data_IF_405035948632
#
_entry.id   IF_405035948632
#
_cell.length_a   1.000
_cell.length_b   1.000
_cell.length_c   1.000
_cell.angle_alpha   90.00
_cell.angle_beta   90.00
_cell.angle_gamma   90.00
#
_symmetry.space_group_name_H-M   'P 1'
#
loop_
_entity.id
_entity.type
_entity.pdbx_description
1 polymer ?
#
# COMPACT_ATOMS: atom_id res chain seq x y z
N UNK A 1 11.44 23.72 -19.03
CA UNK A 1 11.57 23.49 -17.34
C UNK A 1 10.84 21.77 -17.68
N UNK A 2 11.07 20.80 -16.97
CA UNK A 2 11.12 19.77 -17.02
C UNK A 2 9.57 19.50 -16.64
N UNK A 3 9.05 18.74 -17.76
CA UNK A 3 7.36 17.86 -17.18
C UNK A 3 7.29 17.03 -16.11
N UNK A 4 6.56 16.82 -15.48
CA UNK A 4 6.65 15.60 -14.63
C UNK A 4 6.31 14.30 -15.34
N UNK A 5 6.87 13.11 -15.18
CA UNK A 5 6.65 11.63 -15.43
C UNK A 5 5.52 11.14 -15.12
N UNK A 6 4.55 9.93 -15.69
CA UNK A 6 3.46 9.60 -14.92
C UNK A 6 4.35 8.43 -14.00
N UNK A 7 5.00 7.73 -14.62
CA UNK A 7 5.95 7.22 -13.52
C UNK A 7 6.14 7.60 -11.90
N UNK A 8 6.19 9.29 -11.91
CA UNK A 8 6.73 9.97 -10.76
C UNK A 8 5.35 9.74 -9.96
N UNK A 9 4.04 10.64 -10.28
CA UNK A 9 3.07 10.17 -9.42
C UNK A 9 2.54 9.20 -9.28
N UNK A 10 3.01 7.86 -9.81
CA UNK A 10 2.11 6.74 -10.17
C UNK A 10 3.15 5.99 -8.93
N UNK A 11 4.05 6.08 -8.37
CA UNK A 11 4.84 5.85 -7.26
C UNK A 11 6.05 4.54 -7.86
N UNK A 12 5.87 4.01 -9.07
CA UNK A 12 7.03 3.19 -9.32
C UNK A 12 8.23 4.06 -9.45
N UNK A 13 8.44 5.00 -9.57
CA UNK A 13 9.66 5.98 -9.17
C UNK A 13 10.07 5.81 -7.72
N UNK A 14 10.85 4.65 -7.40
CA UNK A 14 12.11 5.27 -5.46
C UNK A 14 12.58 6.17 -5.97
N UNK A 15 12.46 7.57 -6.15
CA UNK A 15 13.49 8.71 -5.84
C UNK A 15 15.13 7.92 -4.80
N UNK A 16 15.26 6.98 -4.93
CA UNK A 16 16.57 6.95 -3.50
C UNK A 16 17.20 4.86 -4.61
N UNK A 17 16.34 4.46 -5.64
CA UNK A 17 17.09 3.58 -6.36
C UNK A 17 16.81 3.63 -7.92
N UNK A 18 17.93 4.79 -8.45
CA UNK A 18 18.28 3.81 -8.96
C UNK A 18 18.77 2.60 -9.14
N UNK A 19 18.40 1.30 -8.79
CA UNK A 19 18.44 -0.23 -8.97
C UNK A 19 18.62 -0.66 -10.02
N UNK A 20 19.76 -0.97 -10.40
CA UNK A 20 20.08 -1.08 -11.87
C UNK A 20 18.34 -1.57 -12.88
N UNK A 21 18.14 -1.22 -13.36
CA UNK A 21 16.85 -2.09 -14.03
C UNK A 21 17.24 -3.49 -13.99
N UNK A 22 16.05 -4.53 -13.80
CA UNK A 22 16.60 -5.88 -13.77
C UNK A 22 16.81 -6.20 -15.47
N UNK A 23 17.69 -7.03 -15.82
CA UNK A 23 17.87 -7.74 -17.13
C UNK A 23 17.80 -9.12 -17.12
N UNK A 24 18.04 -9.57 -18.14
CA UNK A 24 17.94 -10.96 -18.57
C UNK A 24 18.88 -11.95 -17.87
N UNK A 25 20.00 -11.57 -17.81
CA UNK A 25 21.03 -12.19 -17.08
C UNK A 25 20.52 -12.18 -15.57
N UNK A 26 20.21 -11.53 -15.05
CA UNK A 26 19.98 -11.67 -13.54
C UNK A 26 18.14 -12.65 -13.48
N UNK A 27 17.54 -12.44 -14.00
CA UNK A 27 16.49 -13.79 -14.69
C UNK A 27 16.88 -14.73 -14.37
N UNK A 28 18.33 -15.21 -15.31
CA UNK A 28 18.48 -16.42 -15.90
C UNK A 28 19.45 -17.41 -15.19
N UNK A 29 20.23 -15.97 -13.73
CA UNK A 29 20.86 -16.95 -13.02
C UNK A 29 20.15 -18.15 -12.46
N UNK A 30 21.34 -18.88 -11.99
CA UNK A 30 20.97 -20.64 -11.38
C UNK A 30 20.79 -20.37 -9.83
N UNK A 31 20.98 -19.34 -9.56
CA UNK A 31 20.90 -19.09 -7.81
C UNK A 31 20.35 -17.69 -7.69
N UNK A 32 19.30 -17.67 -7.14
CA UNK A 32 18.18 -16.41 -6.57
C UNK A 32 18.26 -16.82 -4.89
N UNK A 33 18.34 -15.22 -4.33
CA UNK A 33 18.64 -15.05 -3.19
C UNK A 33 17.88 -14.33 -2.64
N UNK A 34 17.21 -14.10 -1.86
CA UNK A 34 16.03 -12.92 -1.01
C UNK A 34 16.52 -12.90 0.43
N UNK A 35 16.91 -11.53 0.56
CA UNK A 35 16.88 -11.27 2.29
C UNK A 35 15.85 -10.12 2.90
N UNK A 36 15.47 -10.58 3.71
CA UNK A 36 14.54 -10.05 4.79
C UNK A 36 15.17 -9.29 5.96
N UNK A 37 15.13 -8.44 6.21
CA UNK A 37 15.15 -7.39 7.50
C UNK A 37 14.24 -7.72 8.49
N UNK A 38 13.71 -7.86 9.66
CA UNK A 38 12.58 -7.54 10.56
C UNK A 38 13.14 -6.77 11.40
N UNK A 39 12.36 -5.83 12.49
CA UNK A 39 12.73 -5.47 13.51
C UNK A 39 11.61 -5.14 14.34
N UNK A 40 11.34 -5.30 15.89
CA UNK A 40 10.68 -5.32 16.84
C UNK A 40 11.09 -4.64 18.23
N UNK A 41 10.33 -3.27 18.85
CA UNK A 41 10.76 -3.10 19.81
C UNK A 41 11.07 -3.73 21.22
N UNK A 42 12.30 -3.48 21.90
CA UNK A 42 12.32 -4.58 22.55
C UNK A 42 13.05 -3.61 23.67
N UNK A 43 12.66 -3.92 24.86
CA UNK A 43 12.90 -2.48 25.94
C UNK A 43 14.38 -3.10 26.64
N UNK A 44 14.78 -4.42 26.85
CA UNK A 44 15.62 -5.10 27.62
C UNK A 44 16.83 -5.16 26.42
N UNK A 45 16.98 -4.83 24.94
CA UNK A 45 17.78 -4.73 24.20
C UNK A 45 18.61 -3.51 24.16
N UNK A 46 19.61 -3.99 24.50
CA UNK A 46 20.78 -2.46 24.45
C UNK A 46 20.32 -1.39 23.20
N UNK A 47 20.00 -2.18 22.02
CA UNK A 47 19.85 -1.28 20.35
C UNK A 47 18.41 -0.63 20.83
N UNK A 48 17.23 -1.00 21.88
CA UNK A 48 15.96 -1.12 22.15
C UNK A 48 15.40 -1.40 21.11
N UNK A 49 15.55 -2.61 20.35
CA UNK A 49 14.84 -3.57 19.48
C UNK A 49 15.30 -4.75 19.86
N UNK A 50 14.94 -5.70 18.74
CA UNK A 50 15.27 -7.27 18.35
C UNK A 50 15.66 -6.81 16.81
N UNK A 51 16.54 -7.22 16.52
CA UNK A 51 16.46 -6.72 14.82
C UNK A 51 16.81 -8.87 14.32
N UNK A 52 16.37 -9.02 13.14
CA UNK A 52 15.86 -10.38 12.37
C UNK A 52 16.46 -9.81 11.27
N UNK A 53 17.06 -11.81 10.40
CA UNK A 53 16.85 -11.74 9.66
C UNK A 53 16.41 -12.98 8.83
N UNK A 54 15.92 -13.46 7.03
CA UNK A 54 15.85 -13.77 6.74
C UNK A 54 16.35 -13.99 5.33
N UNK A 55 16.87 -15.17 4.83
CA UNK A 55 17.62 -15.49 3.83
C UNK A 55 16.85 -16.51 3.17
N UNK A 56 16.05 -16.17 1.97
CA UNK A 56 15.55 -17.53 1.31
C UNK A 56 16.99 -17.82 0.06
N UNK A 57 17.01 -18.95 -0.39
CA UNK A 57 18.10 -19.14 -1.35
C UNK A 57 17.19 -20.69 -2.25
N UNK A 58 16.88 -20.42 -3.31
CA UNK A 58 16.24 -20.72 -4.58
C UNK A 58 17.51 -21.24 -5.74
N UNK A 59 18.10 -22.72 -5.40
CA UNK A 59 18.92 -22.93 -6.74
C UNK A 59 18.48 -24.46 -7.08
N UNK A 60 19.54 -24.79 -8.13
CA UNK A 60 19.15 -25.83 -9.03
C UNK A 60 18.96 -27.32 -7.69
N UNK A 61 19.75 -27.26 -6.87
CA UNK A 61 20.00 -28.39 -5.88
C UNK A 61 18.99 -28.52 -4.99
N UNK A 62 18.16 -27.17 -4.79
CA UNK A 62 17.09 -26.78 -3.48
C UNK A 62 16.63 -25.86 -3.23
N UNK A 63 15.71 -25.90 -2.83
CA UNK A 63 15.34 -24.33 -1.99
C UNK A 63 15.46 -24.50 -0.18
N UNK A 64 15.66 -23.51 0.08
CA UNK A 64 15.88 -23.33 1.87
C UNK A 64 16.09 -21.98 2.36
N UNK A 65 15.97 -21.51 3.65
CA UNK A 65 16.14 -20.55 4.32
C UNK A 65 16.46 -20.49 5.12
N UNK A 66 17.56 -19.23 5.73
CA UNK A 66 18.13 -19.34 6.97
C UNK A 66 17.44 -18.11 7.53
N UNK A 67 17.49 -18.12 8.76
CA UNK A 67 17.22 -17.13 9.35
C UNK A 67 17.40 -17.06 10.87
N UNK A 68 17.31 -15.69 11.30
CA UNK A 68 17.98 -15.73 13.19
C UNK A 68 17.64 -14.50 13.33
N UNK A 69 17.96 -13.94 14.91
CA UNK A 69 17.48 -12.40 15.04
C UNK A 69 19.02 -12.05 16.23
N UNK A 70 18.76 -11.42 17.01
CA UNK A 70 20.13 -10.46 17.65
C UNK A 70 19.40 -8.96 18.31
N UNK A 71 20.27 -8.80 19.38
CA UNK A 71 19.49 -7.78 20.38
C UNK A 71 20.68 -6.97 20.20
N UNK A 72 21.78 -7.04 19.05
CA UNK A 72 23.41 -6.26 19.92
C UNK A 72 23.19 -4.88 18.61
N UNK A 73 22.27 -5.06 17.81
CA UNK A 73 22.23 -3.71 16.85
C UNK A 73 23.13 -4.34 15.75
N UNK A 74 23.96 -5.48 15.44
CA UNK A 74 24.83 -6.12 14.61
C UNK A 74 24.15 -7.04 13.45
N UNK A 75 22.80 -6.40 13.19
CA UNK A 75 22.08 -7.54 12.32
C UNK A 75 22.47 -7.61 10.89
N UNK A 76 22.94 -6.48 10.15
CA UNK A 76 23.94 -6.56 8.93
C UNK A 76 24.83 -7.37 9.07
N UNK A 77 26.18 -7.07 9.66
CA UNK A 77 27.31 -8.18 9.77
C UNK A 77 26.59 -9.61 9.62
N UNK A 78 26.12 -9.98 10.92
CA UNK A 78 25.17 -11.32 11.30
C UNK A 78 24.67 -11.73 10.19
N UNK A 79 24.01 -10.61 9.17
CA UNK A 79 23.01 -11.14 8.23
C UNK A 79 24.21 -11.64 6.84
N UNK A 80 25.18 -10.67 6.58
CA UNK A 80 26.34 -10.88 5.47
C UNK A 80 27.05 -12.55 6.15
N UNK A 81 27.47 -12.59 7.25
CA UNK A 81 28.06 -14.15 7.54
C UNK A 81 27.45 -15.69 7.13
N UNK A 82 25.83 -14.88 8.01
CA UNK A 82 25.34 -16.29 7.39
C UNK A 82 25.25 -16.48 5.85
N UNK A 83 24.38 -15.12 5.40
CA UNK A 83 24.32 -15.70 3.57
C UNK A 83 25.64 -16.21 2.97
N UNK A 84 26.73 -16.01 3.54
CA UNK A 84 28.48 -15.98 2.93
C UNK A 84 28.41 -17.82 3.30
N UNK A 85 27.93 -18.46 4.94
CA UNK A 85 27.91 -19.91 5.26
C UNK A 85 26.81 -19.96 4.47
N UNK A 86 25.58 -19.44 4.37
CA UNK A 86 24.55 -20.38 3.38
C UNK A 86 24.74 -20.82 1.80
N UNK A 87 25.69 -19.79 1.32
CA UNK A 87 25.99 -20.01 -0.02
C UNK A 87 27.38 -21.19 -0.30
N UNK A 88 28.04 -21.54 0.77
CA UNK A 88 28.97 -22.31 1.10
C UNK A 88 28.59 -23.98 0.45
N UNK A 89 29.38 -23.92 -1.08
CA UNK A 89 28.81 -25.27 -1.42
C UNK A 89 27.48 -25.18 -2.32
N UNK A 90 26.93 -23.36 -2.76
CA UNK A 90 26.12 -23.71 -3.59
C UNK A 90 26.70 -22.89 -4.98
N UNK A 91 26.77 -23.89 -6.00
CA UNK A 91 27.40 -23.55 -7.37
C UNK A 91 26.45 -22.69 -8.12
N UNK A 92 27.44 -22.04 -8.77
CA UNK A 92 26.52 -20.86 -10.21
C UNK A 92 26.36 -20.09 -9.29
N UNK A 93 26.21 -18.90 -10.56
CA UNK A 93 26.18 -16.55 -9.78
C UNK A 93 24.99 -17.00 -9.33
N UNK A 94 25.17 -15.70 -8.67
CA UNK A 94 24.11 -15.35 -7.33
C UNK A 94 22.96 -14.10 -7.89
N UNK A 95 22.08 -13.92 -7.97
CA UNK A 95 21.23 -12.76 -7.62
C UNK A 95 20.83 -12.82 -6.29
N UNK A 96 20.67 -11.46 -6.08
CA UNK A 96 20.67 -11.15 -4.18
C UNK A 96 19.36 -10.34 -4.63
N UNK A 97 18.17 -10.50 -4.13
CA UNK A 97 17.34 -9.26 -4.11
C UNK A 97 17.32 -8.85 -2.53
N UNK A 98 17.04 -7.55 -2.35
CA UNK A 98 16.68 -7.13 -0.33
C UNK A 98 15.81 -6.15 -0.16
N UNK A 99 15.20 -6.39 0.87
CA UNK A 99 13.80 -5.34 1.22
C UNK A 99 13.84 -3.71 0.52
N UNK A 100 12.95 -2.87 0.52
CA UNK A 100 12.69 -1.64 -0.06
C UNK A 100 14.16 -0.85 0.60
N UNK A 101 13.40 -0.36 2.19
CA UNK A 101 14.53 -0.01 3.20
C UNK A 101 15.48 -0.74 3.56
N UNK A 102 16.33 -1.30 3.20
CA UNK A 102 17.64 -2.18 3.55
C UNK A 102 19.14 -1.34 3.14
N UNK A 103 18.91 0.33 2.82
CA UNK A 103 20.10 0.51 2.27
C UNK A 103 21.49 0.04 3.09
N UNK A 104 21.75 0.26 4.32
CA UNK A 104 22.93 -0.33 4.70
C UNK A 104 23.79 -1.76 4.37
N UNK A 105 22.47 -2.90 4.31
CA UNK A 105 22.78 -4.68 3.96
C UNK A 105 23.03 -4.24 2.79
N UNK A 106 22.35 -3.82 1.92
CA UNK A 106 22.43 -3.38 0.24
C UNK A 106 23.90 -3.08 -0.03
N UNK A 107 24.59 -1.75 0.37
CA UNK A 107 25.62 -1.16 0.83
C UNK A 107 27.10 -2.32 0.49
N UNK A 108 26.27 -2.64 1.77
CA UNK A 108 27.71 -3.87 1.98
C UNK A 108 27.83 -5.51 1.35
N UNK A 109 26.33 -5.92 0.46
CA UNK A 109 26.45 -6.86 -0.21
C UNK A 109 27.35 -6.53 -1.23
N UNK A 110 26.83 -5.21 -2.14
CA UNK A 110 27.63 -4.60 -3.51
C UNK A 110 29.19 -4.60 -3.07
N UNK A 111 29.81 -4.20 -1.41
CA UNK A 111 30.97 -3.84 -1.45
C UNK A 111 31.59 -5.09 -1.32
N UNK A 112 30.66 -5.98 -0.97
CA UNK A 112 31.19 -7.79 -0.99
C UNK A 112 31.52 -8.31 -2.24
N UNK A 113 30.65 -7.60 -3.23
CA UNK A 113 31.08 -8.03 -5.23
C UNK A 113 29.90 -8.91 -5.25
N UNK A 114 28.61 -8.84 -4.43
CA UNK A 114 27.41 -9.31 -4.75
C UNK A 114 26.59 -8.48 -6.18
N UNK A 115 26.19 -9.36 -6.84
CA UNK A 115 25.10 -8.63 -7.88
C UNK A 115 23.82 -8.63 -6.65
N UNK A 116 23.42 -7.33 -6.90
CA UNK A 116 22.12 -7.10 -5.78
C UNK A 116 21.47 -6.31 -6.15
N UNK A 117 19.82 -6.66 -6.21
CA UNK A 117 18.87 -5.59 -6.48
C UNK A 117 18.13 -4.93 -5.44
N UNK A 118 17.01 -4.04 -5.63
CA UNK A 118 16.45 -3.87 -3.83
C UNK A 118 14.77 -4.33 -4.71
N UNK A 119 13.87 -3.93 -3.53
CA UNK A 119 12.57 -4.04 -3.38
C UNK A 119 11.95 -5.59 -3.59
N UNK A 120 12.76 -6.57 -3.09
CA UNK A 120 11.58 -7.61 -3.73
C UNK A 120 11.49 -7.96 -5.45
N UNK A 121 12.26 -7.62 -6.21
CA UNK A 121 12.18 -7.94 -7.76
C UNK A 121 10.90 -9.40 -7.91
N UNK A 122 9.83 -8.86 -8.54
CA UNK A 122 9.09 -10.19 -8.81
C UNK A 122 9.82 -11.19 -9.28
N UNK A 123 10.64 -11.10 -10.79
CA UNK A 123 11.41 -12.51 -11.25
C UNK A 123 12.29 -13.01 -10.23
N UNK A 124 12.42 -12.48 -8.97
CA UNK A 124 13.21 -13.27 -8.31
C UNK A 124 12.31 -14.35 -7.66
N UNK A 125 12.61 -15.36 -7.94
CA UNK A 125 12.18 -16.74 -7.33
C UNK A 125 12.30 -16.88 -5.46
N UNK A 126 13.23 -16.19 -4.95
CA UNK A 126 12.90 -16.17 -3.84
C UNK A 126 12.35 -15.32 -2.63
N UNK A 127 11.89 -14.19 -3.57
CA UNK A 127 11.52 -13.14 -2.89
C UNK A 127 10.25 -13.46 -1.70
N UNK A 128 9.21 -14.04 -2.76
CA UNK A 128 8.06 -13.80 -2.18
C UNK A 128 8.18 -14.98 -0.65
N UNK A 129 9.18 -15.64 -0.82
CA UNK A 129 9.19 -17.34 0.43
C UNK A 129 10.04 -16.05 1.76
N UNK A 130 11.11 -15.25 1.04
CA UNK A 130 11.52 -14.63 2.55
C UNK A 130 10.55 -13.51 2.73
N UNK A 131 9.92 -13.02 2.27
CA UNK A 131 9.17 -11.67 2.50
C UNK A 131 7.83 -12.71 3.63
N UNK A 132 7.58 -13.50 3.62
CA UNK A 132 6.32 -14.12 4.00
C UNK A 132 6.54 -14.70 5.56
N UNK A 133 8.10 -15.03 5.45
CA UNK A 133 8.57 -15.80 6.41
C UNK A 133 8.91 -14.69 7.76
N UNK A 134 9.67 -13.59 6.90
CA UNK A 134 9.91 -12.01 7.64
C UNK A 134 8.68 -11.61 8.22
N UNK A 135 7.85 -11.40 7.62
CA UNK A 135 6.62 -11.31 8.11
C UNK A 135 5.64 -11.81 9.39
N UNK A 136 5.68 -13.28 9.05
CA UNK A 136 5.71 -14.31 10.28
C UNK A 136 6.60 -14.47 11.73
N UNK A 137 7.90 -13.90 11.17
CA UNK A 137 8.85 -13.90 12.31
C UNK A 137 8.58 -12.48 12.86
N UNK A 138 8.40 -11.55 12.36
CA UNK A 138 8.04 -10.10 12.90
C UNK A 138 7.06 -10.31 13.64
N UNK A 139 5.88 -10.75 13.34
CA UNK A 139 4.63 -11.18 13.99
C UNK A 139 4.96 -11.59 15.32
N UNK A 140 5.42 -12.79 15.20
CA UNK A 140 5.80 -13.86 16.13
C UNK A 140 6.80 -13.07 17.38
N UNK A 141 7.64 -12.46 16.90
CA UNK A 141 8.64 -11.89 17.66
C UNK A 141 7.37 -10.65 18.53
N UNK A 142 6.71 -9.62 17.84
CA UNK A 142 6.25 -8.74 18.40
C UNK A 142 5.27 -9.49 19.49
N UNK A 143 4.49 -10.34 19.16
CA UNK A 143 3.43 -11.44 19.97
C UNK A 143 3.94 -11.64 21.29
N UNK A 144 5.47 -11.70 21.02
CA UNK A 144 6.18 -11.91 22.31
C UNK A 144 6.53 -10.88 23.38
N UNK A 145 7.31 -10.35 22.34
CA UNK A 145 7.40 -8.80 23.45
C UNK A 145 6.61 -8.19 24.07
N UNK A 146 5.07 -8.00 23.43
CA UNK A 146 3.69 -7.66 24.24
C UNK A 146 3.68 -8.83 25.44
N UNK A 147 3.91 -10.42 24.91
CA UNK A 147 3.03 -11.00 25.99
C UNK A 147 3.81 -11.19 27.64
N UNK A 148 5.49 -11.18 27.27
CA UNK A 148 6.11 -11.18 28.50
C UNK A 148 6.55 -9.57 28.85
N UNK A 149 6.05 -8.65 27.85
CA UNK A 149 5.89 -7.08 29.39
C UNK A 149 7.19 -6.84 28.17
N UNK A 150 8.11 -7.07 27.48
CA UNK A 150 9.31 -6.22 26.66
C UNK A 150 8.66 -5.41 25.79
N UNK A 151 7.49 -5.60 25.14
CA UNK A 151 7.13 -4.41 24.18
C UNK A 151 7.31 -2.66 24.40
N UNK A 152 7.94 -2.20 23.92
CA UNK A 152 8.39 -0.72 24.31
C UNK A 152 7.46 -0.09 23.13
N UNK A 153 6.13 0.64 23.12
CA UNK A 153 5.72 1.28 22.32
C UNK A 153 6.48 2.75 21.46
N UNK A 154 6.83 2.10 20.39
CA UNK A 154 7.96 3.59 19.59
C UNK A 154 6.93 4.71 19.67
N UNK A 155 7.90 6.08 20.12
CA UNK A 155 7.01 7.26 19.87
C UNK A 155 7.26 7.25 18.69
N UNK A 156 6.12 7.68 17.98
CA UNK A 156 5.48 7.74 16.67
C UNK A 156 6.65 8.91 15.64
N UNK A 157 7.62 8.43 15.01
CA UNK A 157 8.57 9.45 14.14
C UNK A 157 7.56 10.29 13.83
N UNK A 158 8.04 11.55 13.90
CA UNK A 158 7.58 12.63 13.49
C UNK A 158 7.86 12.81 11.92
N UNK A 159 6.58 12.55 11.49
CA UNK A 159 6.65 12.61 9.56
C UNK A 159 6.79 13.90 9.15
N UNK A 160 7.38 14.87 8.75
CA UNK A 160 7.67 15.93 8.31
C UNK A 160 6.40 16.14 7.36
N UNK A 161 5.42 17.32 7.75
CA UNK A 161 4.87 17.97 7.05
C UNK A 161 5.46 18.24 5.25
N UNK A 162 5.06 18.33 4.03
CA UNK A 162 5.79 18.79 2.61
C UNK A 162 4.48 20.08 2.43
N UNK A 163 5.29 20.82 1.62
CA UNK A 163 4.57 22.06 1.33
C UNK A 163 3.31 21.71 0.37
N UNK A 164 1.85 21.83 0.78
CA UNK A 164 1.04 21.64 -0.23
C UNK A 164 0.92 23.06 -1.34
N UNK A 165 1.20 22.36 -2.41
CA UNK A 165 1.12 23.31 -3.64
C UNK A 165 -0.72 23.54 -4.25
N UNK A 166 -1.25 22.67 -3.93
CA UNK A 166 -2.63 22.92 -4.37
C UNK A 166 -2.88 21.23 -3.99
N UNK A 167 -4.49 21.30 -4.53
CA UNK A 167 -5.61 20.20 -3.71
C UNK A 167 -6.11 19.63 -5.38
N UNK A 168 -5.90 18.92 -6.05
CA UNK A 168 -6.64 18.66 -7.35
C UNK A 168 -8.20 17.75 -7.18
N UNK A 169 -8.93 18.00 -7.45
CA UNK A 169 -10.46 17.90 -7.44
C UNK A 169 -10.75 17.53 -8.79
N UNK A 170 -11.49 16.50 -9.55
CA UNK A 170 -11.54 16.48 -10.49
C UNK A 170 -12.97 15.05 -10.66
N UNK A 171 -13.77 15.73 -11.21
CA UNK A 171 -15.15 14.71 -11.52
C UNK A 171 -15.43 14.35 -13.04
N UNK A 172 -16.23 13.33 -13.04
CA UNK A 172 -16.99 13.51 -14.88
C UNK A 172 -18.07 12.41 -13.69
N UNK A 173 -19.29 13.30 -14.55
CA UNK A 173 -20.93 12.50 -13.93
C UNK A 173 -21.60 12.88 -15.33
N UNK A 174 -21.30 11.83 -16.16
CA UNK A 174 -22.58 12.21 -18.17
C UNK A 174 -23.13 11.50 -17.42
N UNK A 175 -23.54 10.45 -16.39
CA UNK A 175 -24.84 9.57 -16.34
C UNK A 175 -25.18 8.80 -17.17
N UNK A 176 -26.00 7.42 -16.53
CA UNK A 176 -26.05 6.53 -17.21
C UNK A 176 -27.30 5.74 -17.05
N UNK A 177 -28.25 5.21 -17.91
CA UNK A 177 -29.61 4.34 -17.37
C UNK A 177 -28.77 2.71 -17.14
N UNK A 178 -29.12 2.39 -16.32
CA UNK A 178 -29.11 0.81 -16.00
C UNK A 178 -28.63 0.11 -14.48
N UNK A 179 -28.02 -0.81 -14.81
CA UNK A 179 -27.18 -1.08 -13.00
C UNK A 179 -26.05 -0.49 -12.89
N UNK A 180 -25.35 0.35 -12.25
CA UNK A 180 -24.17 0.71 -12.32
C UNK A 180 -23.13 0.21 -10.98
N UNK A 181 -22.15 -0.55 -11.92
CA UNK A 181 -21.01 -0.95 -11.18
C UNK A 181 -19.94 0.16 -10.61
N UNK A 182 -19.76 0.35 -9.53
CA UNK A 182 -18.40 1.81 -9.13
C UNK A 182 -17.31 0.62 -7.97
N UNK A 183 -16.04 1.04 -8.01
CA UNK A 183 -15.33 0.92 -7.34
C UNK A 183 -14.84 2.24 -6.95
N UNK A 184 -14.10 2.06 -5.05
CA UNK A 184 -13.85 2.93 -3.87
C UNK A 184 -12.99 2.70 -3.35
N UNK A 185 -11.72 3.58 -3.32
CA UNK A 185 -10.72 3.31 -3.08
C UNK A 185 -9.97 4.66 -2.51
N UNK A 186 -9.19 5.05 -1.36
CA UNK A 186 -8.19 6.23 -0.74
C UNK A 186 -7.17 5.93 -0.86
N UNK A 187 -6.20 7.02 -0.72
CA UNK A 187 -4.91 7.06 -0.46
C UNK A 187 -5.04 7.91 0.80
N UNK A 188 -3.88 7.70 1.92
CA UNK A 188 -3.46 9.10 2.78
C UNK A 188 -1.73 8.74 2.93
N UNK A 189 -1.31 9.98 2.93
CA UNK A 189 0.36 9.76 3.68
C UNK A 189 0.02 9.10 5.34
N UNK A 190 -1.41 9.65 6.03
CA UNK A 190 -0.90 9.58 7.33
C UNK A 190 -0.29 10.60 7.88
N UNK A 191 -0.36 11.87 7.64
CA UNK A 191 0.28 12.85 7.71
C UNK A 191 -0.67 14.30 7.54
N UNK A 192 -0.86 14.34 6.64
CA UNK A 192 -1.62 15.69 6.07
C UNK A 192 -2.36 15.48 4.82
N UNK A 193 -2.09 14.31 3.79
CA UNK A 193 -3.06 14.51 2.29
C UNK A 193 -3.46 13.08 2.45
N UNK A 194 -4.89 13.32 1.90
CA UNK A 194 -6.17 12.11 1.84
C UNK A 194 -6.70 12.53 0.42
N UNK A 195 -6.91 11.66 -0.10
CA UNK A 195 -7.32 11.42 -1.72
C UNK A 195 -8.46 10.05 -1.63
N UNK A 196 -9.42 10.64 -1.59
CA UNK A 196 -10.93 9.67 -2.21
C UNK A 196 -11.32 9.50 -3.47
N UNK A 197 -11.54 8.31 -3.99
CA UNK A 197 -11.84 8.28 -5.74
C UNK A 197 -12.94 6.98 -5.59
N UNK A 198 -14.26 7.33 -6.44
CA UNK A 198 -14.53 5.98 -7.16
C UNK A 198 -14.68 6.50 -8.47
N UNK A 199 -14.45 5.13 -9.25
CA UNK A 199 -14.88 5.07 -10.61
C UNK A 199 -15.92 3.89 -10.53
N UNK A 200 -16.61 4.38 -11.80
CA UNK A 200 -18.16 3.98 -12.15
C UNK A 200 -17.80 3.16 -13.18
N UNK A 201 -18.79 2.15 -13.53
CA UNK A 201 -18.41 1.32 -15.23
C UNK A 201 -18.90 2.01 -16.19
N UNK A 202 -19.86 3.03 -16.21
CA UNK A 202 -19.87 4.33 -17.71
C UNK A 202 -18.64 5.09 -17.68
N UNK A 203 -17.68 5.12 -16.54
CA UNK A 203 -16.30 6.12 -16.96
C UNK A 203 -16.68 7.44 -16.27
N UNK A 204 -17.39 7.39 -15.24
CA UNK A 204 -17.61 8.12 -14.40
C UNK A 204 -16.77 8.27 -13.01
N UNK A 205 -16.32 9.18 -12.93
CA UNK A 205 -15.65 9.22 -11.33
C UNK A 205 -15.61 10.15 -10.77
N UNK A 206 -14.82 10.44 -9.62
CA UNK A 206 -14.29 11.26 -8.65
C UNK A 206 -12.91 11.12 -8.28
N UNK A 207 -12.08 12.39 -8.39
CA UNK A 207 -10.90 12.40 -7.27
C UNK A 207 -11.19 13.91 -6.12
N UNK A 208 -11.16 13.55 -5.01
CA UNK A 208 -11.40 14.59 -4.14
C UNK A 208 -10.04 14.43 -3.49
N UNK A 209 -9.28 15.15 -2.91
CA UNK A 209 -8.24 15.69 -2.48
C UNK A 209 -8.29 16.83 -1.32
N UNK A 210 -7.74 16.82 0.10
CA UNK A 210 -7.67 16.98 0.94
C UNK A 210 -6.81 17.08 2.03
N UNK A 211 -6.54 18.26 3.02
CA UNK A 211 -5.60 18.54 3.75
C UNK A 211 -6.38 18.16 5.29
N UNK A 212 -6.02 16.46 5.51
CA UNK A 212 -6.41 15.75 6.60
C UNK A 212 -5.38 14.81 7.27
N UNK A 213 -5.59 14.61 8.19
CA UNK A 213 -4.83 13.73 9.36
C UNK A 213 -6.14 12.36 9.47
N UNK A 214 -6.71 12.07 8.92
CA UNK A 214 -8.39 11.28 8.70
C UNK A 214 -7.08 9.64 8.89
N UNK A 215 -8.38 8.54 9.47
CA UNK A 215 -6.99 7.24 9.12
C UNK A 215 -7.13 6.26 7.73
N UNK A 216 -6.75 5.69 7.16
CA UNK A 216 -6.64 4.94 5.95
C UNK A 216 -8.74 4.78 6.14
N UNK A 217 -9.08 4.19 7.25
CA UNK A 217 -10.45 3.18 7.28
C UNK A 217 -11.39 4.84 7.11
N UNK A 218 -11.15 5.60 7.48
CA UNK A 218 -12.28 7.05 7.04
C UNK A 218 -12.28 7.34 5.70
N UNK A 219 -11.03 7.73 5.48
CA UNK A 219 -11.22 7.70 3.73
C UNK A 219 -12.22 6.92 2.79
N UNK A 220 -11.71 5.89 3.06
CA UNK A 220 -12.55 4.89 2.34
C UNK A 220 -14.24 4.86 2.80
N UNK A 221 -14.85 4.93 4.18
CA UNK A 221 -15.87 5.40 4.35
C UNK A 221 -16.58 6.78 3.61
N UNK A 222 -15.61 7.65 3.61
CA UNK A 222 -15.96 8.95 2.48
C UNK A 222 -15.89 8.49 1.40
N UNK A 223 -14.60 7.78 0.77
CA UNK A 223 -14.80 7.35 -0.54
C UNK A 223 -16.09 6.86 -0.96
N UNK A 224 -16.46 5.97 -0.29
CA UNK A 224 -17.74 5.04 -0.79
C UNK A 224 -19.35 6.39 -0.21
N UNK A 225 -19.60 7.08 0.59
CA UNK A 225 -20.02 8.38 0.66
C UNK A 225 -20.36 9.07 -0.65
N UNK A 226 -18.82 8.95 -1.17
CA UNK A 226 -18.93 9.98 -2.37
C UNK A 226 -19.60 9.40 -3.63
N UNK A 227 -19.48 8.06 -3.53
CA UNK A 227 -20.40 7.16 -4.51
C UNK A 227 -21.46 7.54 -3.94
N UNK A 228 -21.98 6.99 -3.48
CA UNK A 228 -23.62 7.27 -2.63
C UNK A 228 -23.98 8.34 -3.68
N UNK A 229 -23.65 9.53 -3.19
CA UNK A 229 -23.60 11.07 -3.13
C UNK A 229 -23.99 11.26 -5.17
N UNK A 230 -23.13 10.40 -5.73
CA UNK A 230 -23.03 9.95 -7.47
C UNK A 230 -24.22 9.85 -7.81
N UNK A 231 -24.59 8.69 -7.01
CA UNK A 231 -25.56 7.66 -7.22
C UNK A 231 -27.04 8.59 -7.18
N UNK A 232 -26.94 9.13 -5.81
CA UNK A 232 -28.35 10.54 -5.93
C UNK A 232 -28.54 11.29 -6.65
N UNK A 233 -27.43 11.79 -7.30
CA UNK A 233 -27.23 13.09 -8.61
C UNK A 233 -27.56 12.78 -9.75
N UNK A 234 -26.84 11.43 -10.02
CA UNK A 234 -27.40 11.15 -11.49
C UNK A 234 -28.93 10.33 -11.48
N UNK A 235 -29.69 9.97 -10.19
CA UNK A 235 -30.52 9.53 -10.14
C UNK A 235 -30.61 7.96 -10.46
N UNK A 236 -30.30 7.24 -10.26
CA UNK A 236 -29.55 5.65 -10.56
C UNK A 236 -31.10 4.65 -9.93
N UNK A 237 -31.00 3.64 -10.36
CA UNK A 237 -32.49 3.43 -9.68
C UNK A 237 -31.48 1.97 -8.89
N UNK A 238 -30.61 1.54 -9.45
CA UNK A 238 -29.87 0.29 -8.96
C UNK A 238 -28.20 0.57 -8.90
N UNK A 239 -27.90 0.01 -7.78
CA UNK A 239 -26.07 -0.08 -8.10
C UNK A 239 -25.44 -0.86 -7.43
N UNK A 240 -24.28 -1.19 -7.44
CA UNK A 240 -23.43 -2.04 -6.74
C UNK A 240 -21.64 -1.37 -6.53
N UNK A 241 -21.65 -1.18 -5.40
CA UNK A 241 -20.62 -0.65 -4.81
C UNK A 241 -19.65 -1.70 -4.41
N UNK A 242 -18.70 -1.17 -5.11
CA UNK A 242 -16.98 -2.24 -4.44
C UNK A 242 -16.33 -1.46 -3.79
N UNK A 243 -15.39 -2.68 -2.44
CA UNK A 243 -14.38 -1.53 -1.71
C UNK A 243 -13.39 -2.93 -1.36
N UNK A 244 -12.19 -2.63 -1.70
CA UNK A 244 -11.37 -3.67 -0.75
C UNK A 244 -11.35 -3.64 0.86
N UNK A 245 -11.19 -2.38 1.16
CA UNK A 245 -11.50 -2.22 2.63
C UNK A 245 -12.37 -2.68 3.59
N UNK A 246 -12.17 -3.74 3.76
CA UNK A 246 -12.56 -4.24 5.44
C UNK A 246 -13.34 -3.85 6.34
N UNK A 247 -12.05 -2.51 6.52
CA UNK A 247 -12.35 -2.06 7.90
C UNK A 247 -13.59 -0.96 7.29
N UNK A 248 -14.16 -0.21 6.09
CA UNK A 248 -15.23 0.35 5.88
C UNK A 248 -16.75 -0.11 6.12
N UNK A 249 -16.37 -1.48 5.03
CA UNK A 249 -17.74 -2.43 5.04
C UNK A 249 -18.22 -2.83 6.38
N UNK A 250 -16.96 -3.20 7.55
CA UNK A 250 -17.60 -3.35 9.14
C UNK A 250 -18.29 -2.16 9.99
N UNK A 251 -17.48 -1.06 9.29
CA UNK A 251 -17.64 0.57 9.71
C UNK A 251 -19.07 0.65 9.32
N UNK A 252 -19.53 0.40 8.09
CA UNK A 252 -21.02 0.43 7.58
C UNK A 252 -21.79 -0.58 8.00
N UNK A 253 -21.92 -1.74 8.83
CA UNK A 253 -22.23 -2.91 9.28
C UNK A 253 -22.85 -2.22 10.85
N UNK A 254 -21.68 -1.81 10.88
CA UNK A 254 -22.05 -1.06 12.86
C UNK A 254 -22.38 0.26 12.45
N UNK A 255 -22.93 1.38 11.57
CA UNK A 255 -23.73 2.45 11.28
C UNK A 255 -24.90 2.10 11.10
N UNK A 256 -25.20 1.46 10.13
CA UNK A 256 -26.42 0.61 10.13
C UNK A 256 -26.85 -0.08 10.87
N UNK A 257 -26.90 -0.33 11.51
CA UNK A 257 -27.13 -1.29 13.21
C UNK A 257 -28.50 -1.01 13.77
N UNK A 258 -29.53 -1.80 13.75
CA UNK A 258 -30.52 -1.09 14.37
C UNK A 258 -30.63 -0.91 15.83
N UNK A 259 -29.42 -1.64 16.49
CA UNK A 259 -29.16 -0.94 17.72
C UNK A 259 -27.84 -0.30 17.89
N UNK A 260 -28.31 1.37 18.35
CA UNK A 260 -27.29 1.66 18.47
C UNK A 260 -25.59 1.24 19.40
N UNK A 261 -25.16 1.13 18.71
CA UNK A 261 -23.65 0.64 19.50
C UNK A 261 -22.86 1.89 19.89
N UNK A 262 -22.56 2.37 21.26
CA UNK A 262 -22.65 3.24 21.63
C UNK A 262 -20.93 2.96 21.48
N UNK A 263 -20.01 4.16 21.22
CA UNK A 263 -18.65 4.19 21.19
C UNK A 263 -17.68 4.59 19.75
N UNK A 264 -16.94 4.87 19.66
CA UNK A 264 -16.20 5.12 17.99
C UNK A 264 -15.77 4.01 17.62
N UNK A 265 -15.57 3.80 16.65
CA UNK A 265 -15.73 2.18 15.78
C UNK A 265 -14.21 2.94 15.58
N UNK A 266 -13.46 2.22 15.91
CA UNK A 266 -11.54 1.96 15.57
C UNK A 266 -11.43 3.35 14.34
N UNK A 267 -11.61 4.39 15.26
CA UNK A 267 -10.70 5.36 14.98
C UNK A 267 -11.55 6.01 14.02
N UNK A 268 -12.35 6.03 13.21
CA UNK A 268 -13.85 6.64 12.42
C UNK A 268 -14.15 7.85 13.32
N UNK A 269 -14.29 8.99 12.81
CA UNK A 269 -14.84 10.20 13.45
C UNK A 269 -16.67 10.34 13.41
N UNK A 270 -16.95 10.61 14.04
CA UNK A 270 -18.52 10.63 14.54
C UNK A 270 -19.08 11.51 12.89
N UNK A 271 -17.99 12.58 12.51
CA UNK A 271 -18.53 13.21 11.07
C UNK A 271 -18.39 12.48 9.98
N UNK A 272 -17.31 11.37 9.91
CA UNK A 272 -17.75 10.61 8.89
C UNK A 272 -18.16 9.42 8.74
N UNK A 273 -19.00 9.14 9.54
CA UNK A 273 -20.35 8.08 10.27
C UNK A 273 -21.74 9.11 9.33
N UNK A 274 -21.49 10.00 10.42
CA UNK A 274 -22.88 11.32 10.19
C UNK A 274 -23.10 11.33 8.49
N UNK A 275 -21.85 11.57 7.81
CA UNK A 275 -21.86 11.74 6.36
C UNK A 275 -22.56 10.64 5.39
N UNK A 276 -21.63 9.48 5.89
CA UNK A 276 -22.25 8.14 5.17
C UNK A 276 -23.91 7.80 5.30
N UNK A 277 -24.04 7.80 6.83
CA UNK A 277 -25.79 7.64 7.00
C UNK A 277 -26.36 8.68 6.94
N UNK A 278 -25.93 9.70 6.28
CA UNK A 278 -27.00 10.86 5.50
C UNK A 278 -27.32 10.89 4.32
N UNK A 279 -26.03 10.23 3.70
CA UNK A 279 -26.06 10.17 1.78
C UNK A 279 -26.48 8.55 1.62
N UNK A 280 -26.79 7.89 2.93
CA UNK A 280 -27.78 6.14 2.58
C UNK A 280 -28.67 6.74 2.40
N UNK A 281 -29.28 7.32 3.88
CA UNK A 281 -30.84 8.05 4.21
C UNK A 281 -31.17 8.71 2.78
N UNK A 282 -30.50 9.58 2.16
CA UNK A 282 -30.65 10.22 1.08
C UNK A 282 -31.50 9.27 -0.34
N UNK A 283 -30.44 8.26 -0.13
CA UNK A 283 -30.88 7.14 -1.47
C UNK A 283 -31.68 5.89 -1.35
N UNK A 284 -32.66 5.81 0.29
CA UNK A 284 -33.32 5.34 0.40
C UNK A 284 -35.13 5.12 -0.07
N UNK A 285 -35.56 4.02 -0.58
CA UNK A 285 -36.56 3.86 -1.63
C UNK A 285 -36.35 4.49 -3.32
N UNK A 286 -35.31 5.31 -3.29
CA UNK A 286 -34.87 5.61 -4.72
C UNK A 286 -33.79 5.04 -5.79
N UNK A 287 -32.46 4.46 -4.76
CA UNK A 287 -32.25 3.48 -5.52
C UNK A 287 -31.59 2.53 -4.86
N UNK A 288 -31.59 1.07 -5.28
CA UNK A 288 -30.84 -0.20 -4.64
C UNK A 288 -30.10 -0.65 -4.66
N UNK A 289 -28.88 -0.19 -3.44
CA UNK A 289 -27.28 -0.47 -3.20
C UNK A 289 -26.99 -1.22 -2.78
N UNK A 290 -26.36 -2.09 -3.96
CA UNK A 290 -25.71 -3.77 -3.28
C UNK A 290 -23.92 -3.19 -2.80
N UNK A 291 -23.30 -3.42 -1.43
CA UNK A 291 -22.19 -3.43 -1.29
C UNK A 291 -21.22 -4.12 -1.04
N UNK A 292 -20.18 -4.78 -1.90
CA UNK A 292 -19.51 -5.69 -1.87
C UNK A 292 -18.19 -5.62 -1.59
N UNK A 293 -17.59 -7.34 -1.05
CA UNK A 293 -16.04 -6.43 -0.79
C UNK A 293 -15.07 -7.46 -1.89
N UNK A 294 -14.48 -6.62 -2.42
CA UNK A 294 -13.46 -7.01 -3.88
C UNK A 294 -12.47 -7.75 -3.16
N UNK A 295 -10.99 -8.77 -3.87
CA UNK A 295 -9.99 -9.07 -2.97
C UNK A 295 -9.00 -7.82 -3.82
N UNK A 296 -8.21 -6.75 -2.50
CA UNK A 296 -7.56 -5.84 -3.09
C UNK A 296 -6.27 -6.22 -4.65
N UNK A 297 -5.89 -6.22 -5.64
CA UNK A 297 -4.93 -6.45 -6.46
C UNK A 297 -5.46 -7.72 -6.56
N UNK A 298 -6.76 -8.09 -6.66
CA UNK A 298 -7.23 -9.43 -7.51
C UNK A 298 -7.15 -9.45 -8.97
N UNK A 299 -6.64 -8.88 -9.83
CA UNK A 299 -7.26 -8.18 -11.17
C UNK A 299 -8.57 -7.59 -11.58
N UNK A 300 -9.40 -7.15 -10.32
CA UNK A 300 -10.43 -6.23 -10.69
C UNK A 300 -9.93 -4.67 -11.72
N UNK A 301 -10.34 -4.71 -12.63
CA UNK A 301 -9.82 -3.06 -13.57
C UNK A 301 -10.32 -2.40 -12.40
N UNK A 302 -11.90 -1.90 -12.52
CA UNK A 302 -12.53 -0.64 -11.59
C UNK A 302 -11.80 -0.49 -10.42
N UNK A 303 -11.89 -1.40 -9.22
CA UNK A 303 -10.91 -1.43 -8.22
C UNK A 303 -9.79 -0.81 -8.35
N UNK A 304 -8.61 -1.35 -9.03
CA UNK A 304 -7.61 -1.09 -9.69
C UNK A 304 -7.41 0.71 -10.67
N UNK A 305 -8.26 1.06 -11.03
CA UNK A 305 -8.44 2.62 -11.47
C UNK A 305 -8.74 3.21 -10.38
N UNK A 306 -9.44 3.38 -9.53
CA UNK A 306 -9.74 4.21 -8.03
C UNK A 306 -8.38 3.99 -7.45
N UNK A 307 -8.05 2.67 -7.09
CA UNK A 307 -7.12 3.31 -6.16
C UNK A 307 -5.67 3.72 -6.77
N UNK A 308 -5.17 3.26 -8.46
CA UNK A 308 -4.29 4.29 -8.69
C UNK A 308 -4.85 5.67 -8.97
N UNK A 309 -5.70 6.19 -9.51
CA UNK A 309 -6.17 7.98 -9.42
C UNK A 309 -6.09 8.16 -8.01
N UNK A 310 -6.70 7.60 -6.62
CA UNK A 310 -6.47 7.91 -5.35
C UNK A 310 -5.38 8.58 -5.11
N UNK A 311 -3.92 7.22 -5.75
CA UNK A 311 -2.77 7.32 -5.17
C UNK A 311 -1.98 8.61 -6.01
N UNK A 312 -2.86 9.09 -7.48
CA UNK A 312 -1.81 9.65 -8.01
C UNK A 312 -2.42 11.30 -7.65
N UNK A 313 -3.41 11.13 -7.08
CA UNK A 313 -4.32 12.36 -6.74
C UNK A 313 -3.23 12.89 -5.44
N UNK A 314 -3.59 11.87 -4.14
CA UNK A 314 -3.01 12.35 -3.43
C UNK A 314 -1.38 12.49 -3.33
N UNK A 315 -0.55 12.35 -4.51
CA UNK A 315 1.03 12.29 -4.72
C UNK A 315 1.35 13.45 -5.23
N UNK A 316 0.46 13.85 -6.03
CA UNK A 316 -0.11 15.53 -6.91
C UNK A 316 -0.03 16.83 -6.35
N UNK A 317 -0.17 16.46 -4.97
CA UNK A 317 -0.23 17.48 -4.20
C UNK A 317 0.74 18.25 -3.55
N UNK A 318 1.89 17.37 -3.41
CA UNK A 318 3.32 18.27 -3.14
C UNK A 318 4.30 18.71 -4.43
N UNK A 319 3.07 18.93 -5.65
CA UNK A 319 4.03 19.94 -6.97
C UNK A 319 3.18 20.52 -7.58
N UNK A 320 3.93 21.39 -7.95
CA UNK A 320 3.50 22.33 -8.56
C UNK A 320 2.12 21.93 -9.28
N UNK A 321 1.46 22.68 -9.40
CA UNK A 321 -0.21 22.68 -10.11
C UNK A 321 0.53 22.59 -11.69
N UNK A 322 1.27 23.76 -12.23
CA UNK A 322 0.86 23.41 -13.59
C UNK A 322 2.24 22.16 -14.30
N UNK A 323 3.02 21.76 -13.64
CA UNK A 323 3.98 20.67 -14.02
C UNK A 323 2.53 19.14 -13.82
N UNK A 324 1.98 18.98 -13.02
CA UNK A 324 1.62 17.60 -12.42
C UNK A 324 0.23 17.92 -12.72
N UNK A 325 -0.45 18.12 -13.05
CA UNK A 325 -1.74 18.91 -13.52
C UNK A 325 -1.99 18.19 -14.59
N UNK A 326 -1.67 18.15 -16.13
CA UNK A 326 -1.57 17.60 -16.90
C UNK A 326 -1.43 16.10 -17.11
N UNK A 327 0.01 15.87 -16.02
CA UNK A 327 0.08 14.39 -16.03
C UNK A 327 -0.86 13.71 -14.97
N UNK A 328 -1.23 14.43 -14.40
CA UNK A 328 -2.12 13.33 -12.88
C UNK A 328 -3.75 13.38 -14.27
N UNK A 329 -3.82 14.17 -14.92
CA UNK A 329 -5.21 13.97 -16.32
C UNK A 329 -5.25 12.57 -17.05
N UNK A 330 -3.76 12.87 -17.52
CA UNK A 330 -3.31 11.78 -18.82
C UNK A 330 -3.31 10.58 -17.95
N UNK A 331 -2.99 10.69 -16.65
CA UNK A 331 -2.79 9.79 -15.74
C UNK A 331 -4.55 9.11 -15.20
N UNK A 332 -5.20 10.08 -14.77
CA UNK A 332 -7.00 9.47 -14.98
C UNK A 332 -7.34 8.79 -16.05
N UNK A 333 -6.88 9.61 -17.32
CA UNK A 333 -8.00 9.18 -18.32
C UNK A 333 -6.72 7.19 -18.73
N UNK A 334 -5.76 7.09 -18.76
CA UNK A 334 -5.38 5.97 -18.79
C UNK A 334 -5.82 4.92 -17.85
N UNK A 335 -6.06 5.15 -16.46
CA UNK A 335 -6.33 4.29 -15.09
C UNK A 335 -8.21 4.26 -15.99
N UNK A 336 -8.96 4.56 -16.73
CA UNK A 336 -10.15 4.87 -16.63
C UNK A 336 -9.97 3.66 -18.44
N UNK A 337 -9.49 4.05 -19.23
CA UNK A 337 -9.22 3.17 -20.00
C UNK A 337 -9.27 1.94 -20.03
N UNK A 338 -7.98 1.66 -18.62
CA UNK A 338 -7.75 0.16 -18.54
C UNK A 338 -9.03 -0.44 -17.92
N UNK A 339 -10.13 0.00 -17.40
CA UNK A 339 -11.14 -0.17 -16.17
C UNK A 339 -12.24 -0.76 -17.46
N UNK A 340 -12.65 -0.20 -18.52
CA UNK A 340 -13.70 0.10 -19.59
C UNK A 340 -13.69 -1.19 -20.42
#
# INVERSE_FOLDING_TARGET
MKSLDLEQLAGTQSRTYQSRKITDDMIARPVHVAIALWEVPWESADSGKIEGWVIAVDAPRGRFVRSGQTKNGDVVSRTVSMLKAALKGVRGKAWLVTGRRQAALRAELVRQNYLVTGSFAEQNRAGVKASAISRRAEQAALYKAKKIGEFAERAPRVKERQEAHWWPQFARAEGALGVLRLATDASTDGVFRGAMCFVASNGDYLLDTRDTTASSDELELESITHALRYLKKIGASQARIESDSKAALEAIDFILATTPRRGRWRGITARARNHFKEAWEELEGACTVELSRVLGHAGDPLNQAADQIAYMGMRAVIFEQKSAHPTLLKGIEKALHKAG
#
